data_IF_802737942334
#
_entry.id   IF_802737942334
#
_cell.length_a   1.000
_cell.length_b   1.000
_cell.length_c   1.000
_cell.angle_alpha   90.00
_cell.angle_beta   90.00
_cell.angle_gamma   90.00
#
_symmetry.space_group_name_H-M   'P 1'
#
loop_
_entity.id
_entity.type
_entity.pdbx_description
1 polymer ?
#
# COMPACT_ATOMS: atom_id res chain seq x y z
N UNK A 1 -12.73 -23.05 3.49
CA UNK A 1 -12.79 -21.38 3.07
C UNK A 1 -13.28 -21.02 2.10
N UNK A 2 -14.20 -19.64 2.11
CA UNK A 2 -14.96 -19.22 0.75
C UNK A 2 -13.79 -18.56 0.03
N UNK A 3 -14.06 -18.62 -1.44
CA UNK A 3 -13.32 -17.73 -2.15
C UNK A 3 -13.06 -16.71 -2.21
N UNK A 4 -13.71 -15.52 -1.89
CA UNK A 4 -13.74 -14.53 -0.95
C UNK A 4 -12.21 -14.72 0.06
N UNK A 5 -12.28 -15.57 0.77
CA UNK A 5 -10.77 -15.64 2.12
C UNK A 5 -9.60 -16.22 1.23
N UNK A 6 -9.56 -16.96 -0.10
CA UNK A 6 -8.44 -17.22 -0.94
C UNK A 6 -7.93 -15.98 -1.80
N UNK A 7 -8.89 -15.21 -2.05
CA UNK A 7 -8.41 -13.97 -2.77
C UNK A 7 -8.01 -12.68 -1.90
N UNK A 8 -8.22 -12.69 -0.75
CA UNK A 8 -7.58 -11.92 0.44
C UNK A 8 -5.83 -12.25 0.68
N UNK A 9 -6.19 -13.52 1.36
CA UNK A 9 -5.14 -14.29 1.73
C UNK A 9 -3.94 -13.64 0.51
N UNK A 10 -4.42 -14.66 -0.93
CA UNK A 10 -3.27 -13.84 -1.80
C UNK A 10 -2.76 -12.89 -2.06
N UNK A 11 -3.93 -11.59 -2.27
CA UNK A 11 -3.50 -10.21 -1.99
C UNK A 11 -2.82 -10.17 -1.15
N UNK A 12 -2.93 -10.43 0.25
CA UNK A 12 -2.24 -9.92 1.22
C UNK A 12 -0.05 -10.32 0.98
N UNK A 13 -0.28 -11.97 0.72
CA UNK A 13 0.85 -12.48 0.55
C UNK A 13 1.49 -11.62 -0.29
N UNK A 14 1.12 -11.48 -1.28
CA UNK A 14 1.84 -10.70 -2.47
C UNK A 14 2.14 -9.44 -2.25
N UNK A 15 1.31 -8.95 -1.38
CA UNK A 15 1.46 -7.40 -1.20
C UNK A 15 2.71 -7.05 -0.10
N UNK A 16 2.76 -8.51 0.69
CA UNK A 16 3.87 -8.36 1.87
C UNK A 16 5.00 -8.88 1.24
N UNK A 17 4.80 -9.71 0.34
CA UNK A 17 6.78 -10.02 -0.27
C UNK A 17 6.85 -8.87 -0.92
N UNK A 18 6.73 -8.17 -1.91
CA UNK A 18 6.61 -6.97 -1.88
C UNK A 18 7.07 -5.48 -1.27
N UNK A 19 6.22 -5.30 0.25
CA UNK A 19 7.09 -4.59 0.59
C UNK A 19 7.87 -5.04 1.70
N UNK A 20 8.19 -6.18 1.81
CA UNK A 20 9.39 -6.73 2.67
C UNK A 20 10.81 -6.53 1.42
N UNK A 21 10.34 -6.21 0.51
CA UNK A 21 11.98 -5.84 -0.68
C UNK A 21 11.93 -4.06 -1.05
N UNK A 22 10.79 -3.35 -0.15
CA UNK A 22 11.32 -2.00 -0.08
C UNK A 22 12.09 -0.89 1.41
N UNK A 23 13.43 -1.68 0.52
CA UNK A 23 14.63 -1.70 1.82
C UNK A 23 14.95 -0.21 1.55
N UNK A 24 14.85 0.67 0.65
CA UNK A 24 15.09 2.14 -0.17
C UNK A 24 14.27 3.10 -0.83
N UNK A 25 14.39 4.19 -0.86
CA UNK A 25 13.27 4.93 -1.51
C UNK A 25 13.84 5.24 -2.98
N UNK A 26 12.90 4.07 -3.21
CA UNK A 26 12.19 4.06 -4.35
C UNK A 26 11.16 3.88 -5.15
N UNK A 27 11.52 5.14 -5.78
CA UNK A 27 9.82 5.57 -6.26
C UNK A 27 9.09 4.74 -7.27
N UNK A 28 9.72 4.24 -8.18
CA UNK A 28 9.07 2.90 -8.76
C UNK A 28 8.38 1.47 -8.22
N UNK A 29 9.22 1.44 -7.14
CA UNK A 29 8.31 0.40 -6.34
C UNK A 29 7.35 1.04 -5.42
N UNK A 30 7.48 2.24 -4.57
CA UNK A 30 6.40 2.67 -4.02
C UNK A 30 5.13 2.92 -5.03
N UNK A 31 4.93 3.31 -6.52
CA UNK A 31 4.09 3.01 -7.52
C UNK A 31 3.71 2.16 -7.31
N UNK A 32 4.46 1.10 -7.50
CA UNK A 32 4.35 -0.65 -7.45
C UNK A 32 2.74 -0.70 -6.54
N UNK A 33 3.73 -0.45 -5.46
CA UNK A 33 2.68 -1.00 -4.33
C UNK A 33 1.52 -0.11 -3.36
N UNK A 34 1.50 1.33 -4.40
CA UNK A 34 0.51 2.16 -4.15
C UNK A 34 -0.62 1.34 -5.56
N UNK A 35 -0.31 1.27 -6.97
CA UNK A 35 -1.42 0.64 -7.62
C UNK A 35 -1.51 -0.77 -7.47
N UNK A 36 -0.76 -1.78 -6.67
CA UNK A 36 -1.59 -2.48 -6.12
C UNK A 36 -2.44 -3.00 -4.48
N UNK A 37 -2.57 -1.79 -3.69
CA UNK A 37 -3.66 -1.32 -2.86
C UNK A 37 -4.60 -1.33 -3.65
N UNK A 38 -4.36 -0.40 -4.51
CA UNK A 38 -5.71 0.25 -5.21
C UNK A 38 -6.22 -1.04 -6.45
N UNK A 39 -5.71 -1.59 -6.77
CA UNK A 39 -6.12 -3.13 -7.38
C UNK A 39 -6.48 -3.71 -6.42
N UNK A 40 -6.90 -3.80 -5.22
CA UNK A 40 -6.83 -4.84 -4.12
C UNK A 40 -7.45 -3.71 -2.60
N UNK A 41 -8.51 -2.96 -3.40
CA UNK A 41 -9.10 -2.01 -2.62
C UNK A 41 -10.10 -2.67 -1.51
N UNK A 42 -10.95 -3.32 -1.78
CA UNK A 42 -11.39 -4.18 -0.82
C UNK A 42 -10.77 -4.64 0.18
N UNK A 43 -9.27 -5.39 0.31
CA UNK A 43 -8.63 -5.67 0.87
C UNK A 43 -8.05 -4.76 1.68
N UNK A 44 -8.28 -3.57 1.34
CA UNK A 44 -7.37 -2.20 2.14
C UNK A 44 -7.13 -2.08 3.30
N UNK A 45 -8.06 -2.43 4.27
CA UNK A 45 -7.81 -2.70 5.95
C UNK A 45 -6.54 -3.54 6.15
N UNK A 46 -6.57 -4.53 6.13
CA UNK A 46 -5.80 -5.97 5.58
C UNK A 46 -4.07 -5.44 5.32
N UNK A 47 -4.01 -4.45 4.05
CA UNK A 47 -3.12 -4.12 3.43
C UNK A 47 -2.55 -2.92 4.44
N UNK A 48 -3.19 -1.98 5.23
CA UNK A 48 -2.98 -0.83 6.30
C UNK A 48 -1.76 -1.64 7.25
N UNK A 49 -2.65 -2.18 7.64
CA UNK A 49 -1.92 -3.53 9.06
C UNK A 49 -0.62 -4.04 8.45
N UNK A 50 -0.46 -4.44 7.22
CA UNK A 50 0.86 -4.95 6.87
C UNK A 50 1.89 -3.96 6.70
N UNK A 51 1.09 -2.62 6.32
CA UNK A 51 2.34 -1.55 6.20
C UNK A 51 2.50 -1.07 7.51
N UNK A 52 1.61 -0.71 8.51
CA UNK A 52 1.71 -0.51 9.79
C UNK A 52 2.95 -1.37 10.77
N UNK A 53 2.55 -2.51 10.50
CA UNK A 53 3.45 -3.72 10.99
C UNK A 53 4.95 -3.53 9.86
N UNK A 54 4.98 -3.17 9.27
CA UNK A 54 6.56 -3.09 8.54
C UNK A 54 7.16 -2.10 8.57
N UNK A 55 6.65 -0.80 9.49
CA UNK A 55 7.31 0.12 9.92
C UNK A 55 7.50 -0.08 11.28
N UNK A 56 6.78 -0.64 12.44
CA UNK A 56 7.34 -1.18 12.96
C UNK A 56 8.48 -1.98 13.42
N UNK A 57 8.37 -2.90 12.51
CA UNK A 57 9.40 -4.17 11.98
C UNK A 57 11.27 -3.40 11.99
N UNK A 58 10.51 -2.36 10.61
CA UNK A 58 11.87 -1.89 10.10
C UNK A 58 12.92 -1.22 10.67
N UNK A 59 14.09 -1.54 10.58
CA UNK A 59 15.66 -0.54 11.09
C UNK A 59 15.28 0.89 10.73
N UNK A 60 15.58 1.83 11.44
CA UNK A 60 15.34 3.12 11.05
C UNK A 60 15.60 3.75 9.71
N UNK A 61 17.02 3.23 9.30
CA UNK A 61 17.21 3.33 7.62
C UNK A 61 15.99 2.89 7.06
N UNK A 62 15.29 1.94 7.03
CA UNK A 62 14.52 1.70 6.43
C UNK A 62 12.79 1.84 6.77
N UNK A 63 12.71 2.72 7.57
CA UNK A 63 11.73 3.19 8.37
C UNK A 63 11.11 4.14 6.98
N UNK A 64 11.71 5.04 6.57
CA UNK A 64 11.61 6.40 5.29
C UNK A 64 11.48 5.67 4.24
N UNK A 65 11.44 5.13 3.61
CA UNK A 65 11.05 4.21 2.16
C UNK A 65 9.35 3.89 2.66
N UNK A 66 9.21 3.49 3.75
CA UNK A 66 7.80 2.94 4.00
C UNK A 66 6.77 3.83 4.55
N UNK A 67 7.18 4.96 4.78
CA UNK A 67 7.19 6.47 5.98
C UNK A 67 6.53 7.09 4.21
N UNK A 68 7.17 7.17 3.40
CA UNK A 68 6.55 7.51 1.78
C UNK A 68 5.47 6.55 1.51
N UNK A 69 5.36 5.37 1.25
CA UNK A 69 4.40 4.73 0.74
C UNK A 69 2.93 5.34 1.38
N UNK A 70 3.37 5.20 2.33
CA UNK A 70 2.08 5.39 3.45
C UNK A 70 1.31 6.83 3.04
N UNK A 71 2.22 7.73 2.56
CA UNK A 71 2.09 8.92 2.30
C UNK A 71 1.54 8.98 1.05
N UNK A 72 2.05 7.67 0.03
CA UNK A 72 1.40 7.54 -1.61
C UNK A 72 0.45 6.87 -1.08
N UNK A 73 -0.03 6.02 -0.83
CA UNK A 73 -1.14 5.17 -0.22
C UNK A 73 -2.80 6.65 0.14
N UNK A 74 -2.61 7.10 1.01
CA UNK A 74 -3.18 8.41 1.68
C UNK A 74 -3.28 9.58 0.18
N UNK A 75 -2.79 9.77 -0.13
CA UNK A 75 -2.36 10.51 -1.43
C UNK A 75 -3.37 10.47 -2.28
N UNK A 76 -3.67 8.85 -2.88
CA UNK A 76 -4.18 7.79 -3.86
C UNK A 76 -6.00 8.58 -3.21
N UNK A 77 -6.00 8.00 -1.93
CA UNK A 77 -7.57 8.26 -1.61
C UNK A 77 -8.05 9.19 -1.28
N UNK A 78 -7.18 10.83 -1.79
CA UNK A 78 -7.51 11.86 -2.07
C UNK A 78 -7.29 12.28 -3.65
N UNK A 79 -6.77 11.44 -4.32
CA UNK A 79 -7.07 11.76 -6.31
C UNK A 79 -8.06 11.19 -6.63
N UNK A 80 -8.60 10.93 -5.87
CA UNK A 80 -10.65 9.94 -6.27
C UNK A 80 -11.31 11.63 -6.08
N UNK A 81 -10.98 12.25 -5.55
CA UNK A 81 -11.96 13.32 -4.61
C UNK A 81 -11.82 14.32 -5.59
N UNK A 82 -10.64 14.64 -6.31
CA UNK A 82 -10.16 15.78 -7.36
C UNK A 82 -10.91 15.74 -8.71
N UNK A 83 -11.73 14.78 -9.17
CA UNK A 83 -12.30 14.81 -10.80
C UNK A 83 -13.25 15.53 -10.33
N UNK A 84 -14.28 15.80 -9.31
CA UNK A 84 -15.44 15.88 -9.16
C UNK A 84 -15.73 17.41 -9.07
N UNK A 85 -14.54 18.01 -8.43
CA UNK A 85 -14.31 19.76 -8.21
C UNK A 85 -14.68 20.69 -9.78
N UNK A 86 -16.04 20.89 -9.93
CA UNK A 86 -16.19 21.85 -11.30
C UNK A 86 -15.25 22.83 -11.35
N UNK A 87 -14.50 22.96 -12.71
CA UNK A 87 -13.67 23.77 -13.01
C UNK A 87 -14.62 24.80 -13.46
N UNK A 88 -14.64 26.27 -12.67
CA UNK A 88 -15.74 27.31 -12.73
C UNK A 88 -14.95 28.06 -14.07
#
# INVERSE_FOLDING_TARGET
MSAGDDAREDACRDYLSSLEDLTYNSKPHINMLTILAEENVQFAKDIGVLIEAQIAKAAAAEKLPVLYLMDSIVKMSGETILLHLPKT
#
